data_IF_896664010760
#
_entry.id   IF_896664010760
#
_cell.length_a   1.000
_cell.length_b   1.000
_cell.length_c   1.000
_cell.angle_alpha   90.00
_cell.angle_beta   90.00
_cell.angle_gamma   90.00
#
_symmetry.space_group_name_H-M   'P 1'
#
loop_
_entity.id
_entity.type
_entity.pdbx_description
1 polymer ?
#
# COMPACT_ATOMS: atom_id res chain seq x y z
N UNK A 1 -1.02 16.48 5.20
CA UNK A 1 -2.06 16.42 6.06
C UNK A 1 -1.06 16.13 7.77
N UNK A 2 0.14 16.27 7.43
CA UNK A 2 0.99 16.53 8.72
C UNK A 2 0.84 15.29 9.51
N UNK A 3 0.13 13.79 9.16
CA UNK A 3 -0.35 13.18 10.11
C UNK A 3 0.63 11.37 9.61
N UNK A 4 1.13 10.47 9.80
CA UNK A 4 1.86 9.60 10.07
C UNK A 4 0.70 8.39 9.23
N UNK A 5 1.40 7.39 8.56
CA UNK A 5 0.13 5.89 8.31
C UNK A 5 1.02 5.03 8.97
N UNK A 6 0.23 4.04 8.97
CA UNK A 6 0.31 2.11 9.17
C UNK A 6 0.43 1.51 8.04
N UNK A 7 0.93 1.15 6.76
CA UNK A 7 0.53 0.35 5.97
C UNK A 7 1.01 -1.36 6.44
N UNK A 8 -0.72 -2.22 6.17
CA UNK A 8 -0.19 -3.21 6.63
C UNK A 8 0.67 -4.45 5.22
N UNK A 9 2.07 -4.57 5.21
CA UNK A 9 2.04 -5.54 4.23
C UNK A 9 1.78 -6.75 3.44
N UNK A 10 0.52 -7.27 4.04
CA UNK A 10 -0.40 -8.76 4.37
C UNK A 10 -1.19 -8.13 3.16
N UNK A 11 -1.81 -7.06 3.29
CA UNK A 11 -2.70 -5.98 2.55
C UNK A 11 -2.46 -5.40 0.95
N UNK A 12 -1.17 -5.11 0.40
CA UNK A 12 -0.44 -4.83 -0.08
C UNK A 12 -1.68 -5.65 -1.37
N UNK A 13 -1.87 -5.41 -2.58
CA UNK A 13 -2.77 -4.92 -3.67
C UNK A 13 -1.34 -5.89 -4.72
N UNK A 14 -1.54 -7.24 -5.20
CA UNK A 14 -0.51 -7.76 -6.37
C UNK A 14 -1.55 -8.33 -7.43
N UNK A 15 -1.20 -8.04 -8.38
CA UNK A 15 -2.29 -8.97 -9.77
C UNK A 15 -1.34 -10.06 -9.86
N UNK A 16 -2.68 -11.16 -10.16
CA UNK A 16 -1.67 -12.59 -10.96
C UNK A 16 -0.52 -12.89 -11.51
N UNK A 17 -0.33 -11.37 -12.35
CA UNK A 17 0.98 -12.03 -13.09
C UNK A 17 1.97 -11.35 -12.49
N UNK A 18 2.31 -10.28 -11.87
CA UNK A 18 3.00 -9.86 -10.97
C UNK A 18 3.39 -10.84 -10.19
N UNK A 19 2.31 -11.43 -9.18
CA UNK A 19 2.77 -12.67 -8.88
C UNK A 19 3.40 -13.84 -8.96
N UNK A 20 3.08 -14.06 -10.04
CA UNK A 20 3.48 -14.98 -10.73
C UNK A 20 5.03 -14.68 -11.68
N UNK A 21 5.90 -13.59 -11.81
CA UNK A 21 6.85 -13.12 -12.23
C UNK A 21 8.09 -12.84 -11.01
N UNK A 22 7.42 -12.34 -9.85
CA UNK A 22 8.06 -12.42 -8.48
C UNK A 22 8.18 -14.14 -8.43
N UNK A 23 7.29 -14.90 -8.12
CA UNK A 23 7.94 -15.98 -7.73
C UNK A 23 8.55 -17.11 -8.87
N UNK A 24 8.55 -17.08 -9.85
CA UNK A 24 9.52 -17.84 -11.06
C UNK A 24 10.41 -17.18 -11.29
N UNK A 25 10.97 -16.11 -10.84
CA UNK A 25 12.42 -15.14 -10.46
C UNK A 25 12.81 -15.49 -8.82
N UNK A 26 12.14 -15.91 -7.94
CA UNK A 26 12.84 -15.83 -6.72
C UNK A 26 12.86 -14.29 -6.13
N UNK A 27 11.74 -13.10 -6.72
CA UNK A 27 12.05 -11.56 -6.15
C UNK A 27 11.19 -11.99 -5.14
N UNK A 28 11.76 -10.97 -4.09
CA UNK A 28 11.25 -10.02 -3.11
C UNK A 28 10.27 -9.29 -3.56
N UNK A 29 8.49 -9.16 -3.75
CA UNK A 29 7.76 -8.19 -3.78
C UNK A 29 7.78 -6.87 -3.24
N UNK A 30 7.88 -6.73 -2.10
CA UNK A 30 7.86 -5.64 -1.64
C UNK A 30 8.91 -4.20 -2.03
N UNK A 31 9.78 -4.76 -1.69
CA UNK A 31 10.53 -3.61 -2.87
C UNK A 31 9.64 -2.67 -4.19
N UNK A 32 9.28 -3.63 -4.89
CA UNK A 32 8.21 -3.08 -5.90
C UNK A 32 7.42 -2.60 -6.01
N UNK A 33 6.47 -3.16 -4.96
CA UNK A 33 5.27 -2.09 -4.57
C UNK A 33 5.52 -1.16 -3.79
N UNK A 34 6.42 -1.01 -2.92
CA UNK A 34 6.54 -0.01 -2.07
C UNK A 34 7.34 1.26 -2.71
N UNK A 35 8.08 0.58 -3.55
CA UNK A 35 9.10 2.24 -4.11
C UNK A 35 9.32 1.79 -5.44
N UNK A 36 8.35 1.17 -6.23
CA UNK A 36 8.02 1.54 -8.06
C UNK A 36 7.45 2.23 -7.91
N UNK A 37 6.63 2.43 -9.58
CA UNK A 37 6.39 3.62 -10.17
C UNK A 37 5.58 3.13 -11.07
N UNK A 38 5.05 4.16 -12.08
CA UNK A 38 4.07 4.08 -13.22
C UNK A 38 3.11 2.81 -12.81
N UNK A 39 2.42 3.05 -11.92
CA UNK A 39 1.24 2.03 -11.74
C UNK A 39 0.21 2.82 -12.01
N UNK A 40 0.26 4.40 -12.10
CA UNK A 40 -0.88 5.47 -12.32
C UNK A 40 -2.11 4.87 -11.38
N UNK A 41 -2.14 4.65 -9.78
CA UNK A 41 -2.96 3.97 -9.15
C UNK A 41 -3.63 5.41 -8.51
N UNK A 42 -4.84 5.16 -7.83
CA UNK A 42 -5.20 6.19 -6.68
C UNK A 42 -4.91 5.79 -5.58
N UNK A 43 -4.47 6.57 -4.78
CA UNK A 43 -3.86 6.15 -3.13
C UNK A 43 -4.77 7.49 -2.42
N UNK A 44 -5.91 6.99 -1.63
CA UNK A 44 -6.00 8.05 -1.08
C UNK A 44 -6.96 7.65 0.27
N UNK A 45 -7.48 8.54 1.18
CA UNK A 45 -7.60 8.34 2.72
C UNK A 45 -9.56 8.64 3.05
N UNK A 46 -9.69 7.36 4.11
CA UNK A 46 -11.70 8.09 4.62
C UNK A 46 -11.51 7.86 5.35
N UNK A 47 -12.69 8.37 6.51
CA UNK A 47 -13.08 7.76 7.45
C UNK A 47 -13.05 6.46 7.67
N UNK A 48 -13.22 5.71 8.65
CA UNK A 48 -12.78 4.42 8.98
C UNK A 48 -14.17 3.97 9.14
N UNK A 49 -15.66 4.54 9.49
CA UNK A 49 -16.55 3.95 9.02
C UNK A 49 -17.00 3.75 7.90
N UNK A 50 -16.11 4.98 7.01
CA UNK A 50 -16.38 4.53 5.08
C UNK A 50 -16.04 3.46 4.64
N UNK A 51 -14.86 2.74 5.05
CA UNK A 51 -14.84 1.84 4.55
C UNK A 51 -15.75 1.04 4.20
N UNK A 52 -16.64 0.42 4.79
CA UNK A 52 -17.52 -0.97 4.48
C UNK A 52 -18.56 -0.04 3.65
N UNK A 53 -18.73 1.30 3.33
CA UNK A 53 -19.42 1.96 2.13
C UNK A 53 -18.62 1.42 0.78
N UNK A 54 -17.11 1.73 0.86
CA UNK A 54 -16.23 1.82 -0.04
C UNK A 54 -16.44 0.85 -0.84
N UNK A 55 -16.14 -0.26 -0.52
CA UNK A 55 -15.83 -1.90 -0.78
C UNK A 55 -17.49 -2.05 -2.08
N UNK A 56 -18.45 -1.75 -0.94
CA UNK A 56 -19.81 -2.12 -1.83
C UNK A 56 -20.19 -0.80 -2.98
N UNK A 57 -19.20 0.48 -2.80
CA UNK A 57 -19.61 1.28 -4.76
C UNK A 57 -17.92 0.58 -4.99
N UNK A 58 -17.12 0.53 -5.04
CA UNK A 58 -16.26 -0.31 -6.06
C UNK A 58 -16.61 -1.97 -6.79
N UNK A 59 -17.37 -2.47 -5.63
CA UNK A 59 -17.77 -3.68 -6.28
C UNK A 59 -18.92 -3.39 -7.27
N UNK A 60 -19.65 -2.09 -7.44
CA UNK A 60 -20.53 -1.82 -8.44
C UNK A 60 -20.65 -1.16 -9.52
N UNK A 61 -18.85 -0.71 -9.10
CA UNK A 61 -17.98 0.27 -10.16
C UNK A 61 -17.12 -0.70 -11.27
N UNK A 62 -17.46 -2.06 -10.82
CA UNK A 62 -16.48 -2.98 -11.35
C UNK A 62 -14.86 -2.60 -11.33
N UNK A 63 -14.63 -1.96 -10.25
CA UNK A 63 -13.18 -1.32 -10.00
C UNK A 63 -12.64 -2.01 -8.64
N UNK A 64 -11.52 -2.32 -9.06
CA UNK A 64 -10.46 -2.41 -7.82
C UNK A 64 -10.40 -1.67 -6.25
N UNK A 65 -10.44 -2.05 -5.04
CA UNK A 65 -9.78 -1.17 -4.02
C UNK A 65 -9.58 -2.09 -3.23
N UNK A 66 -8.84 -1.79 -2.24
CA UNK A 66 -7.60 -2.56 -1.09
C UNK A 66 -7.41 -1.21 -0.02
N UNK A 67 -7.79 -1.38 1.06
CA UNK A 67 -7.61 -0.99 2.48
C UNK A 67 -6.81 -1.66 2.71
N UNK A 68 -5.32 -0.67 2.59
CA UNK A 68 -3.77 -1.31 2.78
C UNK A 68 -3.35 -1.33 3.94
N UNK A 69 -3.84 0.05 5.00
CA UNK A 69 -3.56 0.44 5.88
C UNK A 69 -4.53 1.84 6.52
N UNK A 70 -3.79 2.37 7.86
CA UNK A 70 -4.58 3.47 8.43
C UNK A 70 -3.53 5.03 8.46
N UNK A 71 -3.95 6.16 8.40
CA UNK A 71 -3.86 6.95 9.21
C UNK A 71 -3.49 7.02 10.34
N UNK A 72 -2.09 7.47 11.23
CA UNK A 72 -1.73 7.61 12.99
C UNK A 72 -1.80 8.91 12.89
N UNK A 73 -1.55 9.20 14.40
CA UNK A 73 -1.47 10.41 14.88
C UNK A 73 -0.95 11.28 13.95
N UNK A 74 -0.25 12.67 14.31
CA UNK A 74 0.43 13.75 13.65
C UNK A 74 1.78 13.46 13.75
N UNK A 75 2.36 12.88 12.49
CA UNK A 75 3.76 12.62 12.68
C UNK A 75 3.96 12.67 11.23
N UNK A 76 5.64 12.86 11.00
CA UNK A 76 5.72 12.52 8.92
C UNK A 76 6.31 11.55 8.80
N UNK A 77 5.90 10.40 9.69
CA UNK A 77 6.23 8.83 9.40
C UNK A 77 5.45 8.06 8.88
N UNK A 78 6.00 7.14 7.82
CA UNK A 78 5.17 6.20 8.00
C UNK A 78 5.58 5.07 7.72
N UNK A 79 5.29 3.90 8.66
CA UNK A 79 5.31 2.57 9.35
C UNK A 79 5.01 1.41 8.42
N UNK A 80 5.79 0.25 8.25
CA UNK A 80 5.12 -0.98 7.27
C UNK A 80 4.90 -1.73 8.76
N UNK A 81 3.60 -2.30 8.67
CA UNK A 81 3.20 -3.79 9.63
C UNK A 81 4.11 -4.83 8.99
N UNK A 82 5.29 -5.28 8.57
CA UNK A 82 4.99 -6.68 8.68
C UNK A 82 4.58 -7.90 8.83
N UNK A 83 4.36 -8.88 7.85
CA UNK A 83 4.01 -10.14 7.95
C UNK A 83 4.15 -11.29 9.87
N UNK A 84 5.63 -10.96 10.00
CA UNK A 84 5.70 -11.36 11.69
C UNK A 84 5.08 -10.68 12.45
N UNK A 85 4.71 -9.29 12.54
CA UNK A 85 4.18 -8.53 13.39
C UNK A 85 5.27 -7.26 13.72
N UNK A 86 6.32 -7.28 12.96
CA UNK A 86 7.08 -6.58 13.48
C UNK A 86 6.51 -5.14 13.00
N UNK A 87 6.75 -3.79 13.27
CA UNK A 87 7.11 -2.50 12.62
C UNK A 87 8.22 -1.67 11.96
N UNK A 88 8.34 -1.51 11.12
CA UNK A 88 9.45 -1.12 10.65
C UNK A 88 9.05 0.76 9.90
N UNK A 89 9.90 1.41 9.94
CA UNK A 89 9.68 2.76 9.62
C UNK A 89 10.56 2.57 8.20
N UNK A 90 8.80 3.19 7.06
CA UNK A 90 10.01 3.30 5.71
C UNK A 90 10.70 4.52 5.97
N UNK A 91 11.98 3.91 5.86
CA UNK A 91 12.45 5.37 5.47
C UNK A 91 12.37 6.25 4.30
N UNK A 92 12.86 7.68 4.31
CA UNK A 92 12.39 7.96 2.84
C UNK A 92 12.96 7.44 1.56
N UNK A 93 11.62 6.88 0.76
CA UNK A 93 12.15 6.12 -0.28
C UNK A 93 12.64 6.82 -1.56
N UNK A 94 13.47 5.63 -2.03
CA UNK A 94 14.30 5.61 -3.31
C UNK A 94 13.49 5.93 -4.28
N UNK A 95 12.39 6.55 -4.08
CA UNK A 95 11.11 6.62 -5.33
C UNK A 95 11.74 7.15 -6.42
N UNK A 96 11.08 7.40 -7.75
CA UNK A 96 11.91 8.50 -9.02
C UNK A 96 12.25 9.35 -8.37
N UNK A 97 13.58 9.67 -8.59
CA UNK A 97 14.02 11.26 -8.48
C UNK A 97 14.87 11.41 -9.84
N UNK A 98 14.20 12.59 -10.77
CA UNK A 98 14.55 12.69 -12.16
C UNK A 98 16.26 13.12 -12.17
N UNK A 99 16.75 13.81 -11.02
CA UNK A 99 17.69 13.89 -11.36
C UNK A 99 19.02 13.52 -10.39
#
# INVERSE_FOLDING_TARGET
SGTGALICEEKLPQSPAFSKVCADNNLNPAPFILNGGEDYELLFTLPADGVKKLYRQFEKAEALVTHIGEITQPSKKVSLLKKNGKREILRQSSGFNHF
#
